data_IF_107869977104
#
_entry.id   IF_107869977104
#
_cell.length_a   1.000
_cell.length_b   1.000
_cell.length_c   1.000
_cell.angle_alpha   90.00
_cell.angle_beta   90.00
_cell.angle_gamma   90.00
#
_symmetry.space_group_name_H-M   'P 1'
#
loop_
_entity.id
_entity.type
_entity.pdbx_description
1 polymer ?
#
# COMPACT_ATOMS: atom_id res chain seq x y z
N UNK A 1 -1.27 -4.27 3.79
CA UNK A 1 0.31 -3.03 3.55
C UNK A 1 1.30 -4.10 2.79
N UNK A 2 2.29 -3.10 2.32
CA UNK A 2 3.49 -3.63 2.31
C UNK A 2 4.28 -3.98 3.23
N UNK A 3 5.59 -4.94 3.27
CA UNK A 3 6.47 -5.59 4.29
C UNK A 3 7.22 -4.07 3.83
N UNK A 4 8.78 -3.36 4.95
CA UNK A 4 9.19 -2.27 4.57
C UNK A 4 10.07 -2.52 3.85
N UNK A 5 10.48 -2.00 2.67
CA UNK A 5 11.99 -2.81 2.11
C UNK A 5 11.60 -3.20 1.02
N UNK A 6 10.46 -3.61 0.66
CA UNK A 6 10.06 -4.61 -0.54
C UNK A 6 10.15 -3.67 -1.90
N UNK A 7 10.54 -4.16 -2.83
CA UNK A 7 10.77 -3.77 -4.07
C UNK A 7 9.62 -3.72 -4.96
N UNK A 8 8.64 -2.77 -4.99
CA UNK A 8 7.53 -2.79 -6.07
C UNK A 8 7.95 -2.77 -7.26
N UNK A 9 8.01 -3.53 -7.83
CA UNK A 9 7.93 -3.41 -9.41
C UNK A 9 6.71 -2.68 -10.35
N UNK A 10 6.90 -1.96 -10.87
CA UNK A 10 5.36 -1.61 -12.14
C UNK A 10 6.02 -1.25 -13.12
N UNK A 11 5.12 -1.39 -13.83
CA UNK A 11 4.95 -1.77 -15.56
C UNK A 11 3.84 -0.67 -16.08
N UNK A 12 3.96 -0.19 -17.33
CA UNK A 12 3.20 1.03 -18.39
C UNK A 12 3.05 0.06 -19.64
N UNK A 13 1.42 -0.23 -19.66
CA UNK A 13 0.89 -1.16 -20.47
C UNK A 13 0.88 -0.62 -22.06
N UNK A 14 1.53 -1.25 -22.84
CA UNK A 14 1.74 -1.00 -24.35
C UNK A 14 0.43 -1.57 -25.28
N UNK A 15 -0.30 -2.36 -24.65
CA UNK A 15 -1.25 -2.61 -25.29
C UNK A 15 -2.64 -3.36 -24.36
N UNK A 16 -3.37 -3.32 -24.92
CA UNK A 16 -4.28 -2.61 -26.01
C UNK A 16 -3.81 -1.28 -25.54
N UNK A 17 -4.07 -0.68 -27.23
CA UNK A 17 -3.80 1.16 -27.46
C UNK A 17 -4.03 2.18 -26.32
N UNK A 18 -5.86 1.62 -26.01
CA UNK A 18 -6.86 2.31 -25.28
C UNK A 18 -5.88 2.24 -23.67
N UNK A 19 -4.94 1.15 -23.14
CA UNK A 19 -4.10 1.23 -22.37
C UNK A 19 -3.00 2.41 -22.41
N UNK A 20 -2.41 2.74 -23.47
CA UNK A 20 -1.32 3.35 -23.64
C UNK A 20 -1.09 4.81 -23.13
N UNK A 21 -0.71 5.18 -21.96
CA UNK A 21 0.05 6.69 -21.25
C UNK A 21 0.73 7.52 -22.50
N UNK A 22 1.41 6.95 -23.05
CA UNK A 22 2.40 8.03 -24.24
C UNK A 22 3.31 8.66 -22.73
N UNK A 23 4.56 9.19 -23.83
CA UNK A 23 5.57 9.74 -22.33
C UNK A 23 5.25 10.89 -21.40
N UNK A 24 4.82 11.42 -22.07
CA UNK A 24 4.10 12.56 -20.52
C UNK A 24 3.32 11.99 -20.01
N UNK A 25 2.66 11.20 -19.43
CA UNK A 25 1.40 10.44 -18.89
C UNK A 25 2.39 9.58 -18.19
N UNK A 26 2.91 8.71 -18.35
CA UNK A 26 4.12 7.97 -17.80
C UNK A 26 4.92 8.85 -17.13
N UNK A 27 5.75 9.79 -17.45
CA UNK A 27 6.58 10.76 -16.63
C UNK A 27 5.95 11.25 -15.60
N UNK A 28 4.62 11.60 -15.50
CA UNK A 28 3.97 11.98 -14.74
C UNK A 28 3.79 10.60 -13.29
N UNK A 29 3.50 9.56 -13.70
CA UNK A 29 3.47 8.72 -12.99
C UNK A 29 5.12 8.39 -11.93
N UNK A 30 6.21 8.22 -12.85
CA UNK A 30 7.18 8.30 -12.36
C UNK A 30 7.63 9.98 -11.47
N UNK A 31 7.71 10.68 -11.94
CA UNK A 31 7.44 12.08 -11.17
C UNK A 31 6.64 11.63 -9.62
N UNK A 32 5.49 10.84 -9.36
CA UNK A 32 4.51 10.47 -8.67
C UNK A 32 5.31 9.53 -8.03
N UNK A 33 6.03 8.72 -8.71
CA UNK A 33 6.50 7.50 -7.17
C UNK A 33 7.94 8.77 -6.84
N UNK A 34 8.50 9.11 -7.60
CA UNK A 34 9.93 9.84 -7.11
C UNK A 34 9.22 10.72 -5.71
N UNK A 35 8.69 11.46 -5.87
CA UNK A 35 8.34 12.56 -5.10
C UNK A 35 7.94 11.49 -3.68
N UNK A 36 6.72 10.23 -3.61
CA UNK A 36 6.67 9.42 -2.22
C UNK A 36 8.11 9.19 -1.87
N UNK A 37 8.89 8.34 -3.12
CA UNK A 37 10.20 7.79 -2.60
C UNK A 37 11.21 9.00 -2.09
N UNK A 38 11.03 9.87 -2.08
CA UNK A 38 12.04 11.50 -1.66
C UNK A 38 11.48 11.77 -0.43
N UNK A 39 10.59 11.10 0.28
CA UNK A 39 10.38 11.47 1.62
C UNK A 39 11.30 10.35 2.55
N UNK A 40 12.02 9.89 1.89
CA UNK A 40 12.90 8.85 2.52
C UNK A 40 12.57 7.58 3.07
N UNK A 41 11.38 7.00 2.08
CA UNK A 41 10.50 5.87 2.71
C UNK A 41 11.23 4.40 2.37
N UNK A 42 11.19 3.54 3.32
CA UNK A 42 11.93 2.00 3.20
C UNK A 42 11.66 1.68 1.77
N UNK A 43 10.64 1.52 1.59
CA UNK A 43 9.78 1.06 0.12
C UNK A 43 10.92 1.09 -1.14
N UNK A 44 11.22 -0.04 -2.27
CA UNK A 44 11.39 0.93 -3.52
C UNK A 44 10.78 0.35 -4.16
N UNK A 45 11.01 1.38 -5.45
CA UNK A 45 10.22 1.41 -6.49
C UNK A 45 10.59 1.38 -7.83
N UNK A 46 10.63 0.09 -8.93
CA UNK A 46 11.46 -0.01 -10.17
C UNK A 46 10.37 -0.62 -11.21
N UNK A 47 10.69 0.34 -12.16
CA UNK A 47 10.26 0.10 -13.63
C UNK A 47 10.84 -1.03 -13.92
N UNK A 48 9.86 -1.96 -14.40
CA UNK A 48 10.24 -3.18 -15.23
C UNK A 48 9.65 -3.09 -16.55
N UNK A 49 10.19 -4.12 -17.87
CA UNK A 49 10.07 -3.76 -19.30
C UNK A 49 8.53 -4.74 -20.09
N UNK A 50 8.07 -5.36 -18.48
CA UNK A 50 7.69 -6.75 -19.10
C UNK A 50 6.37 -6.84 -17.86
N UNK A 51 5.25 -7.28 -18.14
CA UNK A 51 3.97 -7.30 -16.73
C UNK A 51 4.17 -8.20 -16.28
N UNK A 52 4.35 -9.23 -16.70
CA UNK A 52 4.97 -10.56 -15.72
C UNK A 52 5.92 -10.60 -15.14
N UNK A 53 6.60 -9.31 -14.90
CA UNK A 53 7.47 -9.03 -13.90
C UNK A 53 7.21 -7.71 -12.69
N UNK A 54 5.72 -7.41 -12.94
CA UNK A 54 5.81 -6.19 -12.29
C UNK A 54 4.40 -6.58 -11.56
N UNK A 55 4.69 -6.11 -10.03
CA UNK A 55 3.40 -6.16 -8.91
C UNK A 55 2.38 -5.62 -9.22
N UNK A 56 2.78 -4.05 -10.06
CA UNK A 56 1.73 -3.31 -10.14
C UNK A 56 2.24 -2.72 -11.62
N UNK A 57 0.37 -2.67 -12.58
CA UNK A 57 0.36 -2.85 -14.06
C UNK A 57 -0.44 -1.71 -14.10
N UNK A 58 0.28 -0.76 -14.64
CA UNK A 58 -0.59 0.43 -15.10
C UNK A 58 -0.97 0.50 -16.80
N UNK A 59 -2.35 1.13 -16.44
CA UNK A 59 -3.03 1.25 -17.97
C UNK A 59 -3.46 2.87 -17.96
N UNK A 60 -3.91 3.31 -18.52
CA UNK A 60 -3.97 4.91 -18.99
C UNK A 60 -5.68 5.31 -19.62
N UNK A 61 -6.65 4.25 -19.42
CA UNK A 61 -8.06 4.06 -20.56
C UNK A 61 -8.65 5.04 -19.61
N UNK A 62 -8.91 6.52 -19.91
CA UNK A 62 -10.05 7.52 -20.21
C UNK A 62 -11.36 7.38 -20.25
N UNK A 63 -11.90 5.60 -20.05
CA UNK A 63 -13.57 5.38 -20.70
C UNK A 63 -13.32 4.61 -19.07
N UNK A 64 -12.20 4.75 -18.19
CA UNK A 64 -12.17 3.92 -17.10
C UNK A 64 -12.28 4.18 -15.66
N UNK A 65 -12.06 5.59 -15.95
CA UNK A 65 -11.70 6.61 -14.36
C UNK A 65 -10.08 6.65 -13.81
N UNK A 66 -9.90 7.00 -13.03
CA UNK A 66 -8.79 6.67 -12.25
C UNK A 66 -8.86 5.84 -10.35
N UNK A 67 -8.47 4.97 -10.99
CA UNK A 67 -8.17 4.05 -9.64
C UNK A 67 -6.96 3.05 -9.38
N UNK A 68 -6.76 2.16 -8.33
CA UNK A 68 -5.87 1.38 -8.26
C UNK A 68 -6.70 0.60 -6.82
N UNK A 69 -5.96 -0.92 -7.06
CA UNK A 69 -6.03 -1.66 -5.70
C UNK A 69 -5.00 -1.12 -4.24
N UNK A 70 -5.59 -1.56 -3.46
CA UNK A 70 -5.18 -1.22 -2.21
C UNK A 70 -3.65 -1.79 -1.44
N UNK A 71 -2.44 -1.22 -1.36
CA UNK A 71 -1.56 -2.61 -0.85
C UNK A 71 -0.80 -3.56 -1.71
N UNK A 72 -1.30 -5.03 -0.86
CA UNK A 72 -0.86 -5.99 -1.46
C UNK A 72 -1.92 -6.22 -2.48
N UNK A 73 -3.07 -6.03 -2.55
CA UNK A 73 -4.69 -6.21 -3.02
C UNK A 73 -4.13 -6.09 -4.74
N UNK A 74 -3.04 -5.62 -4.99
CA UNK A 74 -2.51 -5.52 -6.33
C UNK A 74 -2.01 -6.88 -6.87
N UNK A 75 -1.13 -7.83 -6.19
CA UNK A 75 -0.74 -8.93 -6.12
C UNK A 75 -1.68 -9.98 -5.88
N UNK A 76 -2.29 -9.87 -4.50
CA UNK A 76 -3.73 -10.53 -3.95
C UNK A 76 -4.64 -11.22 -4.56
N UNK A 77 -4.99 -10.33 -5.61
CA UNK A 77 -6.28 -10.08 -6.06
C UNK A 77 -6.68 -10.02 -7.34
N UNK A 78 -5.47 -9.74 -7.78
CA UNK A 78 -5.12 -9.54 -9.74
C UNK A 78 -4.23 -10.64 -9.61
N UNK A 79 -4.11 -12.03 -9.75
CA UNK A 79 -3.09 -12.61 -10.17
C UNK A 79 -2.38 -12.81 -11.82
N UNK A 80 -3.22 -12.64 -12.55
CA UNK A 80 -2.60 -12.21 -14.13
C UNK A 80 -2.08 -11.23 -14.64
N UNK A 81 -0.99 -11.19 -15.01
CA UNK A 81 -0.13 -9.92 -15.54
C UNK A 81 -0.75 -9.43 -16.88
N UNK A 82 -1.62 -9.99 -17.54
CA UNK A 82 -2.59 -9.20 -18.45
C UNK A 82 -3.25 -8.37 -17.94
N UNK A 83 -3.67 -8.47 -16.15
CA UNK A 83 -4.94 -7.40 -15.64
C UNK A 83 -4.21 -5.45 -14.86
N UNK A 84 -4.63 -4.77 -15.37
CA UNK A 84 -4.38 -3.32 -14.62
C UNK A 84 -4.84 -3.72 -13.10
N UNK A 85 -3.62 -3.39 -12.47
CA UNK A 85 -4.05 -3.23 -10.85
C UNK A 85 -3.90 -1.61 -10.73
N UNK A 86 -4.08 -0.63 -11.52
CA UNK A 86 -3.96 0.32 -11.51
C UNK A 86 -4.84 1.24 -12.61
N UNK A 87 -5.24 2.32 -13.03
CA UNK A 87 -5.36 3.01 -13.98
C UNK A 87 -5.79 4.27 -13.79
N UNK A 88 -5.25 5.08 -14.86
CA UNK A 88 -5.53 6.64 -14.93
C UNK A 88 -6.54 6.90 -16.12
N UNK A 89 -7.84 7.45 -15.92
CA UNK A 89 -8.45 7.69 -16.61
C UNK A 89 -8.60 9.25 -17.14
N UNK A 90 -7.68 10.20 -16.96
CA UNK A 90 -7.38 11.61 -17.89
C UNK A 90 -6.00 12.19 -17.74
N UNK A 91 -5.72 13.47 -18.42
CA UNK A 91 -4.73 13.53 -18.26
C UNK A 91 -3.68 14.35 -17.05
N UNK A 92 -2.78 13.39 -16.85
CA UNK A 92 -1.85 13.43 -15.68
C UNK A 92 -1.07 14.65 -15.84
N UNK A 93 -0.73 15.40 -16.85
CA UNK A 93 0.29 16.16 -17.06
C UNK A 93 -0.56 17.54 -16.16
N UNK A 94 -1.70 18.08 -16.36
CA UNK A 94 -1.97 19.02 -15.55
C UNK A 94 -2.25 18.90 -13.91
N UNK A 95 -2.27 20.00 -13.26
CA UNK A 95 -2.25 20.20 -11.98
C UNK A 95 -2.85 18.61 -11.61
N UNK A 96 -4.38 18.96 -11.71
CA UNK A 96 -4.96 17.73 -10.82
C UNK A 96 -4.89 15.99 -11.25
N UNK A 97 -4.18 16.16 -12.42
CA UNK A 97 -3.99 15.17 -13.11
C UNK A 97 -2.84 14.57 -12.40
N UNK A 98 -1.49 15.46 -12.00
CA UNK A 98 -0.26 15.40 -10.78
C UNK A 98 -0.72 15.05 -9.23
N UNK A 99 -1.89 15.63 -9.18
CA UNK A 99 -2.45 15.21 -7.95
C UNK A 99 -2.89 13.83 -7.84
N UNK A 100 -3.43 13.41 -8.72
CA UNK A 100 -4.55 12.22 -9.49
C UNK A 100 -3.36 11.06 -9.25
N UNK A 101 -2.34 11.29 -9.62
CA UNK A 101 -1.21 10.46 -9.62
C UNK A 101 -0.50 10.05 -8.32
N UNK A 102 -0.18 11.07 -7.69
CA UNK A 102 -0.05 10.90 -6.15
C UNK A 102 -0.73 9.97 -5.40
N UNK A 103 -2.15 10.45 -5.69
CA UNK A 103 -3.50 9.88 -4.97
C UNK A 103 -3.33 8.29 -5.32
N UNK A 104 -3.59 7.89 -6.42
CA UNK A 104 -3.35 6.65 -6.92
C UNK A 104 -1.91 5.56 -6.64
N UNK A 105 -1.02 6.29 -6.22
CA UNK A 105 0.20 5.83 -5.53
C UNK A 105 -0.01 5.71 -4.34
N UNK A 106 -0.43 6.25 -3.69
CA UNK A 106 -0.84 5.81 -2.30
C UNK A 106 -1.70 5.03 -1.79
N UNK A 107 -2.54 4.62 -2.92
CA UNK A 107 -3.26 3.37 -2.86
C UNK A 107 -2.59 2.48 -2.80
N UNK A 108 -1.79 2.26 -3.96
CA UNK A 108 -0.41 1.10 -3.93
C UNK A 108 0.23 1.43 -2.53
N UNK A 109 0.35 2.55 -1.83
CA UNK A 109 0.95 2.29 -0.47
C UNK A 109 0.34 1.73 0.50
N UNK A 110 -0.93 1.56 0.35
CA UNK A 110 -2.02 0.90 1.28
C UNK A 110 -3.06 1.26 1.47
N UNK A 111 -3.23 3.13 1.33
CA UNK A 111 -3.74 4.23 2.15
C UNK A 111 -5.01 3.85 1.45
N UNK A 112 -6.20 3.89 2.50
CA UNK A 112 -7.61 3.99 1.72
C UNK A 112 -8.23 4.94 1.62
N UNK A 113 -8.95 5.37 1.68
CA UNK A 113 -9.54 7.25 1.13
C UNK A 113 -9.70 7.63 2.57
N UNK A 114 -9.18 9.21 2.58
CA UNK A 114 -9.67 9.51 3.60
C UNK A 114 -11.11 10.32 4.06
N UNK A 115 -11.95 10.37 3.27
CA UNK A 115 -13.46 10.29 3.61
C UNK A 115 -13.88 9.22 4.26
N UNK A 116 -13.60 7.89 3.99
CA UNK A 116 -13.90 6.83 4.51
C UNK A 116 -13.36 6.73 6.51
N UNK A 117 -12.52 7.23 6.53
CA UNK A 117 -11.89 7.31 8.10
C UNK A 117 -13.08 7.78 8.91
N UNK A 118 -13.26 6.39 10.07
CA UNK A 118 -13.78 7.07 10.72
C UNK A 118 -13.68 8.23 11.78
N UNK A 119 -12.96 8.54 11.85
CA UNK A 119 -12.62 9.86 12.65
C UNK A 119 -12.87 10.97 11.91
N UNK A 120 -13.20 10.82 10.41
CA UNK A 120 -13.55 12.20 9.53
C UNK A 120 -14.30 12.91 9.71
N UNK A 121 -15.58 12.79 11.00
CA UNK A 121 -16.78 13.59 11.22
C UNK A 121 -17.57 13.54 9.98
N UNK A 122 -17.70 13.11 8.92
CA UNK A 122 -18.40 13.39 7.51
C UNK A 122 -19.90 12.42 8.04
N UNK A 123 -20.70 13.60 8.08
CA UNK A 123 -22.14 12.84 7.75
C UNK A 123 -22.68 13.32 6.65
N UNK A 124 -22.76 12.29 5.38
CA UNK A 124 -23.58 12.00 4.10
C UNK A 124 -24.97 12.96 3.95
N UNK A 125 -24.84 13.53 2.71
CA UNK A 125 -26.42 13.43 2.52
C UNK A 125 -26.67 12.42 1.27
N UNK A 126 -26.63 11.15 1.99
CA UNK A 126 -26.43 9.96 0.96
C UNK A 126 -27.28 10.30 -0.54
N UNK A 127 -28.51 10.40 -0.31
CA UNK A 127 -29.64 10.01 -1.68
C UNK A 127 -28.92 11.20 -2.68
N UNK A 128 -28.27 12.51 -2.34
CA UNK A 128 -27.56 13.42 -3.29
C UNK A 128 -26.04 13.18 -3.83
N UNK A 129 -25.28 12.23 -2.64
CA UNK A 129 -23.95 11.13 -3.03
C UNK A 129 -24.34 10.52 -4.44
N UNK A 130 -25.88 9.67 -4.04
CA UNK A 130 -26.44 8.77 -5.00
C UNK A 130 -26.63 9.34 -6.31
N UNK A 131 -27.27 10.39 -6.11
CA UNK A 131 -27.86 11.46 -7.47
C UNK A 131 -26.49 11.85 -8.08
N UNK A 132 -25.54 12.54 -7.29
CA UNK A 132 -24.38 13.33 -8.05
C UNK A 132 -23.35 12.42 -8.78
N UNK A 133 -23.00 11.06 -8.10
CA UNK A 133 -22.05 9.54 -8.75
C UNK A 133 -22.97 8.41 -9.36
N UNK A 134 -24.23 9.07 -9.44
CA UNK A 134 -25.39 8.39 -10.57
C UNK A 134 -25.26 8.68 -11.71
N UNK A 135 -24.35 9.77 -12.17
CA UNK A 135 -24.58 11.09 -13.29
C UNK A 135 -23.21 10.98 -13.79
N UNK A 136 -22.95 11.36 -14.49
CA UNK A 136 -21.70 11.72 -15.56
C UNK A 136 -20.87 12.37 -14.36
N UNK A 137 -19.23 12.36 -14.81
CA UNK A 137 -18.41 11.02 -15.67
C UNK A 137 -18.29 9.55 -14.99
N UNK A 138 -19.19 9.48 -14.00
CA UNK A 138 -19.27 7.96 -12.93
C UNK A 138 -20.06 7.26 -13.59
N UNK A 139 -21.47 7.43 -13.28
CA UNK A 139 -21.92 6.71 -13.78
C UNK A 139 -22.54 5.32 -12.94
N UNK A 140 -21.75 5.47 -11.22
CA UNK A 140 -21.88 4.51 -10.75
C UNK A 140 -23.37 4.07 -9.82
N UNK A 141 -23.12 2.76 -9.97
CA UNK A 141 -25.07 2.38 -8.84
C UNK A 141 -24.26 2.66 -7.26
N UNK A 142 -25.88 2.82 -6.83
CA UNK A 142 -26.04 3.08 -5.38
C UNK A 142 -24.60 2.04 -4.91
N UNK A 143 -24.79 0.77 -5.23
CA UNK A 143 -23.54 -0.44 -4.50
C UNK A 143 -22.42 0.19 -4.75
N UNK A 144 -21.64 0.81 -5.63
CA UNK A 144 -20.57 1.57 -5.81
C UNK A 144 -20.09 2.35 -4.90
N UNK A 145 -21.16 3.36 -5.05
CA UNK A 145 -21.02 4.69 -4.47
C UNK A 145 -20.84 4.34 -3.20
N UNK A 146 -22.08 3.58 -2.51
CA UNK A 146 -21.67 3.35 -0.97
C UNK A 146 -20.23 2.92 -0.60
N UNK A 147 -20.14 1.76 -1.05
CA UNK A 147 -18.69 1.02 -1.51
C UNK A 147 -17.51 2.16 -1.20
N UNK A 148 -17.83 2.67 -1.84
CA UNK A 148 -16.70 3.66 -2.27
C UNK A 148 -16.68 5.25 -1.70
N UNK A 149 -17.35 5.46 -1.03
CA UNK A 149 -17.86 6.78 -0.72
C UNK A 149 -18.36 7.03 0.65
N UNK A 150 -19.45 6.07 0.76
CA UNK A 150 -20.55 6.52 2.29
C UNK A 150 -20.26 5.62 3.11
N UNK A 151 -19.41 3.94 2.58
CA UNK A 151 -19.21 3.34 3.36
C UNK A 151 -17.95 4.03 4.74
N UNK A 152 -17.68 3.77 5.92
CA UNK A 152 -16.51 4.13 6.66
C UNK A 152 -15.80 3.08 6.64
N UNK A 153 -14.38 2.80 6.68
CA UNK A 153 -13.84 2.05 7.46
C UNK A 153 -13.32 1.11 8.70
N UNK A 154 -14.24 0.15 9.32
CA UNK A 154 -13.70 -0.80 10.80
C UNK A 154 -12.88 0.38 11.52
N UNK A 155 -13.04 1.09 12.47
CA UNK A 155 -12.02 1.54 13.64
C UNK A 155 -10.86 0.77 13.60
N UNK A 156 -10.93 -0.76 13.60
CA UNK A 156 -9.95 -1.44 14.00
C UNK A 156 -9.18 -1.95 12.96
N UNK A 157 -9.49 -1.35 11.67
CA UNK A 157 -8.78 -1.58 10.39
C UNK A 157 -8.26 -0.63 9.88
N UNK A 158 -8.05 0.88 10.31
CA UNK A 158 -6.81 1.91 10.07
C UNK A 158 -6.36 2.60 11.26
N UNK A 159 -4.66 3.17 10.88
CA UNK A 159 -3.58 3.53 12.35
C UNK A 159 -4.80 4.92 12.49
N UNK A 160 -5.38 5.38 13.41
CA UNK A 160 -6.29 6.14 13.73
C UNK A 160 -5.26 7.78 13.69
N UNK A 161 -5.47 8.24 12.70
CA UNK A 161 -5.03 9.51 12.56
C UNK A 161 -6.50 10.17 12.59
N UNK A 162 -6.26 11.33 12.72
CA UNK A 162 -7.58 12.80 13.07
C UNK A 162 -8.03 12.92 11.36
N UNK A 163 -9.54 13.62 11.10
CA UNK A 163 -9.54 13.65 9.90
C UNK A 163 -8.55 14.79 9.16
N UNK A 164 -7.93 14.31 8.06
CA UNK A 164 -7.21 15.72 7.01
C UNK A 164 -8.18 15.97 5.99
N UNK A 165 -8.60 16.89 5.76
CA UNK A 165 -9.53 17.46 4.90
C UNK A 165 -8.24 17.87 3.58
N UNK A 166 -7.20 18.17 3.66
CA UNK A 166 -6.24 18.68 2.58
C UNK A 166 -5.25 17.30 2.12
N UNK A 167 -5.95 15.64 3.04
CA UNK A 167 -5.00 14.43 2.36
C UNK A 167 -4.89 14.49 1.34
N UNK A 168 -4.02 13.83 0.44
CA UNK A 168 -3.81 13.55 -0.99
C UNK A 168 -4.65 12.40 -1.14
N UNK A 169 -5.22 11.61 -0.12
CA UNK A 169 -6.71 10.52 -0.39
C UNK A 169 -7.43 10.91 0.16
N UNK A 170 -8.08 12.73 0.17
CA UNK A 170 -9.34 12.83 0.23
C UNK A 170 -9.72 12.97 -1.35
N UNK A 171 -11.31 12.62 -1.41
CA UNK A 171 -11.47 12.79 -2.62
C UNK A 171 -12.65 14.50 -2.50
N UNK A 172 -12.43 15.27 -3.66
CA UNK A 172 -13.30 16.30 -3.84
C UNK A 172 -14.56 16.07 -3.84
N UNK A 173 -15.28 16.80 -3.19
CA UNK A 173 -16.98 17.11 -3.11
C UNK A 173 -17.29 18.04 -3.55
N UNK A 174 -18.68 18.18 -4.21
CA UNK A 174 -19.70 19.39 -4.31
C UNK A 174 -19.77 19.83 -3.28
N UNK A 175 -20.23 21.55 -2.82
CA UNK A 175 -21.29 21.64 -2.24
C UNK A 175 -22.75 20.88 -1.97
N UNK A 176 -22.87 20.45 -0.66
CA UNK A 176 -24.33 20.32 -0.54
C UNK A 176 -24.61 18.40 -0.66
N UNK A 177 -22.87 17.84 -0.89
CA UNK A 177 -23.00 16.68 -0.66
C UNK A 177 -22.99 16.23 0.95
N UNK A 178 -22.19 16.69 1.67
CA UNK A 178 -22.25 16.69 3.27
C UNK A 178 -23.00 17.66 3.98
N UNK A 179 -23.67 16.96 5.00
CA UNK A 179 -24.61 17.30 5.88
C UNK A 179 -23.65 17.97 7.30
N UNK A 180 -22.63 17.52 7.73
CA UNK A 180 -21.70 17.99 8.48
C UNK A 180 -20.04 17.06 8.55
N UNK A 181 -19.56 18.36 7.95
CA UNK A 181 -19.67 19.51 8.53
C UNK A 181 -20.35 20.74 7.84
N UNK A 182 -20.90 21.70 8.81
CA UNK A 182 -22.24 22.48 7.96
C UNK A 182 -21.91 23.12 7.12
N UNK A 183 -20.46 23.80 6.94
CA UNK A 183 -19.69 24.38 5.90
C UNK A 183 -20.02 23.72 4.59
N UNK A 184 -19.85 22.55 4.67
CA UNK A 184 -19.83 21.87 3.17
C UNK A 184 -21.28 21.55 2.97
N UNK A 185 -22.39 22.16 3.60
CA UNK A 185 -24.07 22.68 2.89
C UNK A 185 -23.98 23.44 1.70
N UNK A 186 -23.01 24.43 1.58
CA UNK A 186 -22.75 25.85 0.88
C UNK A 186 -21.35 25.71 -0.01
N UNK A 187 -20.58 25.19 0.26
CA UNK A 187 -19.54 25.29 -0.16
C UNK A 187 -18.38 23.76 -0.32
N UNK A 188 -17.81 23.94 -1.44
CA UNK A 188 -17.09 22.50 -1.55
C UNK A 188 -16.21 22.53 -0.66
N UNK A 189 -16.17 20.60 -0.64
CA UNK A 189 -14.50 20.26 -0.22
C UNK A 189 -13.43 19.78 -1.24
N UNK A 190 -12.47 21.00 -1.05
CA UNK A 190 -11.75 20.83 -2.46
C UNK A 190 -10.59 20.59 -1.38
N UNK A 191 -9.30 19.46 -1.23
CA UNK A 191 -8.38 19.60 -0.49
C UNK A 191 -7.27 20.48 -1.33
N UNK A 192 -6.40 20.59 -1.05
CA UNK A 192 -5.11 21.25 -1.30
C UNK A 192 -3.99 20.42 -2.24
N UNK A 193 -3.54 20.72 -3.20
CA UNK A 193 -2.97 19.81 -4.17
C UNK A 193 -1.75 19.05 -3.28
N UNK A 194 -0.96 18.14 -3.93
CA UNK A 194 0.03 17.60 -3.09
C UNK A 194 -0.22 16.75 -1.88
N UNK A 195 0.74 16.30 -1.15
CA UNK A 195 0.93 15.62 -0.36
C UNK A 195 0.71 16.51 1.19
N UNK A 196 -0.05 16.35 2.54
CA UNK A 196 -0.16 16.95 3.15
C UNK A 196 0.45 16.19 3.82
N UNK A 197 1.33 17.35 5.59
CA UNK A 197 1.66 16.89 6.39
C UNK A 197 1.42 16.24 7.36
N UNK A 198 0.58 15.43 7.19
CA UNK A 198 -0.54 13.96 7.53
C UNK A 198 -0.27 12.85 6.69
N UNK A 199 -0.25 12.80 5.47
CA UNK A 199 0.22 12.23 4.80
C UNK A 199 1.51 11.73 4.44
N UNK A 200 2.46 12.85 4.57
CA UNK A 200 4.04 12.49 4.85
C UNK A 200 4.47 11.72 6.33
N UNK A 201 3.87 12.27 7.42
CA UNK A 201 3.96 11.45 8.56
C UNK A 201 3.67 10.21 8.58
N UNK A 202 2.02 9.83 8.01
CA UNK A 202 2.02 8.57 7.72
C UNK A 202 2.67 7.88 7.02
N UNK A 203 3.22 7.87 6.07
CA UNK A 203 3.92 7.04 5.53
C UNK A 203 5.09 6.87 5.56
N UNK A 204 5.73 7.82 6.11
CA UNK A 204 7.32 7.68 7.07
C UNK A 204 7.26 7.12 8.20
N UNK A 205 6.19 6.63 8.84
CA UNK A 205 5.85 5.90 9.88
C UNK A 205 5.75 4.32 9.92
N UNK A 206 5.08 4.43 8.17
CA UNK A 206 4.36 3.03 8.11
C UNK A 206 5.68 2.13 7.33
N UNK A 207 6.52 3.17 6.84
CA UNK A 207 7.54 2.70 5.82
C UNK A 207 8.89 3.41 6.12
N UNK A 208 9.37 3.57 7.52
CA UNK A 208 10.63 4.25 8.05
C UNK A 208 12.15 3.66 6.77
N UNK A 209 12.92 4.70 7.12
CA UNK A 209 13.99 4.17 6.12
C UNK A 209 14.86 3.55 7.02
N UNK A 210 15.65 2.47 5.66
CA UNK A 210 16.14 1.13 6.13
C UNK A 210 17.18 1.57 6.98
N UNK A 211 17.57 0.34 8.35
CA UNK A 211 18.70 0.78 8.74
C UNK A 211 19.61 0.04 8.17
N UNK A 212 21.11 0.83 8.10
CA UNK A 212 22.07 0.60 7.46
C UNK A 212 23.01 -1.40 8.09
N UNK A 213 22.39 -1.58 9.64
CA UNK A 213 22.90 -2.21 10.32
C UNK A 213 21.48 -3.20 10.99
N UNK A 214 21.08 -4.53 10.53
CA UNK A 214 20.67 -5.52 11.24
C UNK A 214 21.13 -6.29 12.01
N UNK A 215 20.54 -6.22 13.14
CA UNK A 215 20.70 -7.97 13.97
C UNK A 215 20.88 -9.00 13.06
N UNK A 216 21.91 -10.05 14.21
CA UNK A 216 21.42 -11.78 13.03
C UNK A 216 20.59 -12.68 14.13
N UNK A 217 20.02 -12.84 12.85
CA UNK A 217 18.93 -13.99 13.74
C UNK A 217 19.30 -15.52 13.74
N UNK A 218 20.34 -15.73 14.16
CA UNK A 218 21.45 -16.68 14.69
C UNK A 218 20.45 -18.54 15.03
N UNK A 219 20.64 -19.40 14.49
CA UNK A 219 20.04 -20.48 14.74
C UNK A 219 19.69 -21.09 15.95
N UNK A 220 18.61 -21.55 15.89
CA UNK A 220 18.45 -21.99 17.41
C UNK A 220 18.38 -21.34 18.49
N UNK A 221 18.73 -20.02 18.00
CA UNK A 221 18.20 -18.93 19.28
C UNK A 221 17.26 -17.88 19.16
N UNK A 222 15.93 -18.15 20.05
CA UNK A 222 15.01 -17.39 20.18
C UNK A 222 14.84 -16.11 20.61
N UNK A 223 14.48 -15.45 19.16
CA UNK A 223 14.78 -13.77 19.81
C UNK A 223 13.12 -13.34 19.47
N UNK A 224 13.19 -12.43 21.20
CA UNK A 224 11.96 -11.81 21.83
C UNK A 224 11.54 -10.48 20.59
N UNK A 225 10.58 -10.50 19.99
CA UNK A 225 10.23 -9.82 19.72
C UNK A 225 8.84 -9.00 20.12
N UNK A 226 8.99 -7.47 19.68
CA UNK A 226 7.71 -6.56 20.44
C UNK A 226 7.32 -5.86 18.78
N UNK A 227 6.32 -5.63 18.29
CA UNK A 227 6.04 -4.79 17.16
C UNK A 227 4.50 -4.25 17.46
N UNK A 228 4.99 -2.99 17.54
CA UNK A 228 3.58 -2.10 17.50
C UNK A 228 3.11 -2.03 16.36
N UNK A 229 1.49 -1.29 15.94
CA UNK A 229 0.73 -1.36 15.53
C UNK A 229 1.94 -0.45 14.53
N UNK A 230 1.60 -1.27 12.89
CA UNK A 230 2.06 -0.10 11.73
C UNK A 230 4.05 -0.69 11.77
N UNK A 231 4.31 -0.98 12.90
CA UNK A 231 6.33 -1.57 12.60
C UNK A 231 6.05 -2.61 12.68
N UNK A 232 7.55 -3.04 12.37
CA UNK A 232 8.27 -4.18 11.76
C UNK A 232 9.51 -4.52 12.70
N UNK A 233 10.13 -5.62 12.16
CA UNK A 233 11.16 -5.98 13.07
C UNK A 233 11.96 -6.64 11.99
N UNK A 234 13.58 -6.26 11.57
CA UNK A 234 14.23 -6.94 10.56
C UNK A 234 15.56 -7.53 11.78
N UNK A 235 15.76 -9.08 10.49
CA UNK A 235 17.28 -9.29 10.83
C UNK A 235 17.72 -10.06 9.69
N UNK A 236 18.86 -9.99 9.71
CA UNK A 236 20.12 -10.63 8.75
C UNK A 236 19.96 -12.30 9.27
N UNK A 237 19.98 -13.23 8.24
CA UNK A 237 20.07 -14.51 8.33
C UNK A 237 21.60 -14.68 7.62
N UNK A 238 22.64 -15.11 7.91
CA UNK A 238 23.90 -15.95 7.67
C UNK A 238 23.53 -17.65 7.72
N UNK A 239 23.17 -18.36 6.98
CA UNK A 239 23.27 -19.85 6.86
C UNK A 239 24.65 -20.32 6.98
N UNK A 240 25.15 -21.02 7.94
CA UNK A 240 26.15 -21.83 8.15
C UNK A 240 26.28 -22.48 7.57
N UNK A 241 25.01 -23.71 6.44
CA UNK A 241 24.96 -24.65 6.16
C UNK A 241 24.01 -24.45 4.46
N UNK A 242 24.28 -24.98 3.70
CA UNK A 242 23.13 -25.02 2.58
C UNK A 242 22.45 -26.40 2.81
N UNK A 243 21.18 -26.01 3.16
CA UNK A 243 20.01 -27.28 3.33
C UNK A 243 18.65 -26.31 3.42
N UNK A 244 17.88 -26.91 3.88
CA UNK A 244 16.13 -26.30 4.23
C UNK A 244 16.21 -25.99 5.75
N UNK A 245 15.42 -24.75 5.88
CA UNK A 245 15.23 -24.29 7.28
C UNK A 245 14.27 -23.91 7.52
N UNK A 246 13.73 -23.81 8.53
CA UNK A 246 12.16 -23.26 8.67
C UNK A 246 12.82 -22.00 9.76
N UNK A 247 11.92 -21.09 9.12
CA UNK A 247 11.89 -19.81 9.65
C UNK A 247 10.16 -19.63 10.38
N UNK A 248 10.18 -19.52 11.97
CA UNK A 248 8.89 -19.39 12.42
C UNK A 248 8.64 -18.27 13.38
N UNK A 249 7.35 -17.64 13.51
CA UNK A 249 6.99 -16.56 14.54
C UNK A 249 6.86 -18.15 15.79
N UNK A 250 6.17 -17.14 17.06
CA UNK A 250 5.96 -17.74 18.31
C UNK A 250 5.13 -17.13 18.82
N UNK A 251 3.84 -16.83 19.23
CA UNK A 251 3.08 -15.86 20.38
C UNK A 251 1.70 -16.01 19.55
N UNK A 252 1.01 -15.27 19.92
CA UNK A 252 -0.50 -14.45 19.49
C UNK A 252 -0.29 -13.76 18.67
N UNK A 253 0.85 -13.07 17.86
CA UNK A 253 1.10 -12.18 17.06
C UNK A 253 0.73 -12.68 15.79
N UNK A 254 -0.63 -11.81 15.13
CA UNK A 254 -1.38 -12.37 13.74
C UNK A 254 -0.05 -11.00 13.14
N UNK A 255 1.65 -11.94 11.92
CA UNK A 255 2.01 -11.64 11.20
C UNK A 255 1.94 -12.03 10.09
N UNK A 256 2.62 -10.71 9.02
CA UNK A 256 3.10 -11.35 8.15
C UNK A 256 4.77 -11.45 8.13
N UNK A 257 5.19 -12.24 7.99
CA UNK A 257 6.81 -12.84 7.98
C UNK A 257 7.01 -13.15 6.24
N UNK A 258 8.30 -12.07 5.77
CA UNK A 258 8.87 -12.12 4.10
C UNK A 258 10.10 -12.33 4.38
N UNK A 259 9.99 -12.90 3.43
CA UNK A 259 12.20 -13.66 3.14
C UNK A 259 12.89 -12.89 2.08
N UNK A 260 13.54 -12.64 1.82
CA UNK A 260 14.40 -11.39 1.05
C UNK A 260 15.64 -12.49 1.05
N UNK A 261 16.40 -12.62 0.20
CA UNK A 261 18.09 -12.89 -0.64
C UNK A 261 18.61 -11.31 -1.10
N UNK A 262 19.59 -11.17 -0.35
CA UNK A 262 20.16 -10.27 -0.94
C UNK A 262 21.35 -10.17 -1.96
N UNK A 263 20.92 -10.33 -3.20
CA UNK A 263 21.88 -10.51 -4.56
C UNK A 263 22.48 -9.32 -4.65
N UNK A 264 23.93 -8.44 -4.79
CA UNK A 264 24.40 -7.44 -5.37
C UNK A 264 23.52 -6.25 -4.35
N UNK A 265 23.44 -6.62 -3.72
CA UNK A 265 22.95 -5.16 -2.70
C UNK A 265 21.69 -5.16 -2.98
N UNK A 266 20.65 -5.84 -3.71
CA UNK A 266 19.19 -6.07 -4.11
C UNK A 266 18.58 -6.96 -3.13
N UNK A 267 17.37 -6.67 -2.27
CA UNK A 267 16.90 -7.46 -1.68
C UNK A 267 16.23 -8.06 -2.76
N UNK A 268 15.99 -9.13 -3.29
CA UNK A 268 15.06 -10.20 -3.82
C UNK A 268 14.40 -10.71 -3.09
N UNK A 269 12.88 -11.04 -3.13
CA UNK A 269 11.84 -11.75 -2.71
C UNK A 269 11.49 -13.28 -2.92
N UNK A 270 11.95 -14.03 -1.72
CA UNK A 270 11.89 -15.55 -2.03
C UNK A 270 10.33 -15.87 -1.39
N UNK A 271 10.46 -15.76 -0.30
CA UNK A 271 8.98 -16.12 0.10
C UNK A 271 8.19 -15.07 1.52
N UNK A 272 6.76 -15.44 1.57
CA UNK A 272 6.21 -14.68 2.30
C UNK A 272 5.25 -15.19 3.06
N UNK A 273 4.74 -15.34 4.12
CA UNK A 273 3.71 -15.99 4.76
C UNK A 273 3.14 -15.12 5.83
N UNK A 274 1.81 -15.22 6.04
CA UNK A 274 0.91 -14.16 6.47
C UNK A 274 0.23 -14.61 8.11
N UNK A 275 -0.04 -16.18 8.21
CA UNK A 275 -0.38 -17.18 9.06
C UNK A 275 -1.91 -17.62 8.66
N UNK A 276 -2.49 -17.63 7.75
CA UNK A 276 -3.32 -18.05 6.94
C UNK A 276 -5.13 -17.59 7.65
N UNK A 277 -4.88 -16.82 9.15
CA UNK A 277 -6.35 -16.38 9.36
C UNK A 277 -6.52 -17.60 10.84
N UNK A 278 -5.81 -18.33 11.16
CA UNK A 278 -6.14 -19.64 12.00
C UNK A 278 -5.35 -19.58 13.53
N UNK A 279 -5.35 -18.67 14.09
CA UNK A 279 -4.52 -18.51 15.38
C UNK A 279 -2.87 -19.27 15.55
N UNK A 280 -2.55 -18.96 14.24
CA UNK A 280 -1.12 -19.25 13.89
C UNK A 280 -0.26 -18.64 13.74
N UNK A 281 1.39 -19.39 13.92
CA UNK A 281 2.47 -18.03 13.51
C UNK A 281 2.98 -18.51 12.01
N UNK A 282 3.33 -16.96 11.78
CA UNK A 282 3.94 -17.07 10.66
C UNK A 282 5.20 -18.01 9.80
N UNK A 283 5.38 -18.66 9.17
CA UNK A 283 6.20 -20.43 8.78
C UNK A 283 6.73 -19.81 7.58
N UNK A 284 7.73 -20.01 7.63
CA UNK A 284 8.60 -20.24 6.21
C UNK A 284 9.30 -21.19 6.04
N UNK A 285 9.24 -22.36 4.93
CA UNK A 285 10.35 -23.39 4.90
C UNK A 285 10.83 -23.65 3.61
N UNK A 286 12.11 -23.07 3.70
CA UNK A 286 13.02 -22.72 2.39
C UNK A 286 14.35 -22.93 2.24
N UNK A 287 15.15 -23.47 1.10
CA UNK A 287 16.53 -23.83 1.04
C UNK A 287 17.18 -22.54 1.46
N UNK A 288 18.05 -22.37 1.85
CA UNK A 288 18.85 -21.64 2.18
C UNK A 288 20.60 -21.64 1.70
N UNK A 289 21.56 -21.14 1.01
CA UNK A 289 22.65 -21.45 0.98
C UNK A 289 22.95 -20.59 1.79
N UNK A 290 24.60 -21.64 1.90
CA UNK A 290 25.94 -21.17 2.70
C UNK A 290 26.49 -20.01 1.97
N UNK A 291 27.05 -19.44 2.43
CA UNK A 291 27.66 -17.82 2.05
C UNK A 291 27.17 -16.65 1.02
N UNK A 292 25.70 -16.98 1.12
CA UNK A 292 24.63 -16.13 0.86
C UNK A 292 24.12 -15.42 2.02
N UNK A 293 23.19 -13.79 1.46
CA UNK A 293 22.76 -13.25 3.13
C UNK A 293 20.78 -13.24 2.78
N UNK A 294 20.67 -13.73 3.78
CA UNK A 294 18.96 -13.30 4.04
C UNK A 294 18.45 -12.16 4.43
N UNK A 295 17.69 -11.38 4.53
CA UNK A 295 16.72 -10.69 5.68
C UNK A 295 15.34 -11.03 5.64
N UNK A 296 15.13 -11.22 6.90
CA UNK A 296 13.58 -11.44 7.12
C UNK A 296 12.86 -10.23 8.06
N UNK A 297 11.81 -10.12 7.43
CA UNK A 297 10.94 -9.07 8.10
C UNK A 297 9.65 -9.50 8.26
N UNK A 298 9.50 -8.90 9.67
CA UNK A 298 8.28 -9.78 10.68
C UNK A 298 7.31 -8.32 10.61
N UNK A 299 6.32 -8.36 10.22
CA UNK A 299 4.96 -6.85 10.54
C UNK A 299 3.91 -8.00 10.93
N UNK A 300 3.51 -6.89 11.91
CA UNK A 300 1.97 -7.07 12.58
C UNK A 300 1.05 -6.55 11.57
N UNK A 301 0.16 -7.86 10.84
CA UNK A 301 -0.31 -7.65 10.49
C UNK A 301 -1.66 -6.30 10.62
N UNK A 302 -2.83 -6.61 11.52
CA UNK A 302 -3.91 -5.29 11.93
C UNK A 302 -3.98 -5.42 13.19
N UNK A 303 -3.32 -5.02 14.31
CA UNK A 303 -4.26 -4.66 15.65
C UNK A 303 -3.80 -3.33 15.99
N UNK A 304 -5.26 -2.66 17.30
CA UNK A 304 -4.83 -1.36 17.88
C UNK A 304 -3.80 -2.10 18.87
N UNK A 305 -3.30 -3.07 18.76
CA UNK A 305 -2.69 -3.75 20.28
C UNK A 305 -0.90 -3.71 19.98
N UNK A 306 0.03 -3.62 20.80
CA UNK A 306 1.10 -4.49 20.78
C UNK A 306 1.57 -5.78 21.05
N UNK A 307 1.99 -6.37 19.56
CA UNK A 307 2.22 -8.09 19.70
C UNK A 307 3.33 -8.26 20.37
N UNK A 308 3.27 -9.36 21.35
CA UNK A 308 4.57 -9.58 21.63
C UNK A 308 4.79 -11.35 21.45
N UNK A 309 6.34 -11.51 20.86
CA UNK A 309 6.50 -13.01 20.73
C UNK A 309 7.78 -13.50 20.84
N UNK A 310 7.75 -14.25 20.09
CA UNK A 310 9.55 -14.65 19.22
C UNK A 310 9.61 -14.89 18.02
N UNK A 311 10.78 -15.18 17.33
CA UNK A 311 11.17 -15.51 15.80
C UNK A 311 12.56 -16.23 15.80
N UNK A 312 12.44 -17.32 15.37
CA UNK A 312 13.65 -18.37 15.54
C UNK A 312 13.95 -19.15 14.39
N UNK A 313 15.11 -19.30 13.66
CA UNK A 313 15.47 -19.91 12.30
C UNK A 313 15.88 -21.39 12.87
N UNK A 314 16.02 -22.50 12.59
CA UNK A 314 16.22 -23.75 12.71
C UNK A 314 16.42 -24.54 11.71
#
# INVERSE_FOLDING_TARGET
MWVNGTQLTYYFFKEPAIWRGGSGQEDAVRDAFAMWKELGIGLIFREVQHAEEAMIRIGFDQSDGSWSYVGRDCIDFVTSPNQRTTNYGWDLTTPYGRDTALHEIGHILGFPHEHQNPRAGIVWDEEKVYESLGGAPNFWSRETTYRNIIRKIPPNSVDGSDWDKDSIMHYQFEAGLIKDPAIYKTQPLVPQGGLSPIDIQTVTTLYPEQKATLPELRQYESQRITIKAGEQVDFIIKPSLTRKYTLQTFGKMDTVMVLFELRDGVEEYIEGDDDSGFDVNARIETHLHKGRKYIVRTRLYFTNAQGSGAIMLW
#
